data_IF_577532799835
#
_entry.id   IF_577532799835
#
_cell.length_a   1.000
_cell.length_b   1.000
_cell.length_c   1.000
_cell.angle_alpha   90.00
_cell.angle_beta   90.00
_cell.angle_gamma   90.00
#
_symmetry.space_group_name_H-M   'P 1'
#
loop_
_entity.id
_entity.type
_entity.pdbx_description
1 polymer ?
#
# COMPACT_ATOMS: atom_id res chain seq x y z
N UNK A 1 7.45 -17.83 -20.14
CA UNK A 1 6.20 -18.37 -20.32
C UNK A 1 5.43 -17.53 -18.92
N UNK A 2 4.49 -16.60 -18.46
CA UNK A 2 3.87 -16.20 -17.19
C UNK A 2 2.47 -16.41 -17.75
N UNK A 3 2.43 -18.32 -17.21
CA UNK A 3 0.99 -18.43 -17.21
C UNK A 3 -0.10 -17.47 -16.04
N UNK A 4 -1.17 -17.11 -17.16
CA UNK A 4 -2.26 -15.99 -16.31
C UNK A 4 -2.13 -16.48 -15.17
N UNK A 5 -2.33 -16.07 -13.80
CA UNK A 5 -2.46 -16.02 -12.51
C UNK A 5 -2.75 -15.01 -11.84
N UNK A 6 -3.71 -14.30 -12.35
CA UNK A 6 -5.11 -13.56 -12.30
C UNK A 6 -5.98 -13.90 -10.67
N UNK A 7 -5.35 -15.81 -10.35
CA UNK A 7 -5.70 -16.21 -9.19
C UNK A 7 -5.20 -16.72 -8.19
N UNK A 8 -3.85 -15.54 -8.27
CA UNK A 8 -2.93 -15.42 -7.18
C UNK A 8 -3.63 -14.67 -6.24
N UNK A 9 -3.91 -13.51 -6.74
CA UNK A 9 -4.54 -12.15 -6.20
C UNK A 9 -5.88 -12.60 -5.09
N UNK A 10 -6.87 -13.08 -6.03
CA UNK A 10 -8.42 -13.50 -5.76
C UNK A 10 -8.17 -14.32 -4.72
N UNK A 11 -7.28 -15.67 -4.51
CA UNK A 11 -6.87 -16.59 -3.68
C UNK A 11 -6.74 -16.10 -2.16
N UNK A 12 -5.82 -15.16 -2.51
CA UNK A 12 -4.81 -14.72 -1.40
C UNK A 12 -5.95 -13.48 -0.78
N UNK A 13 -6.77 -12.82 -1.61
CA UNK A 13 -7.88 -12.07 -1.08
C UNK A 13 -9.12 -12.69 -0.17
N UNK A 14 -9.44 -14.09 -0.85
CA UNK A 14 -10.12 -14.95 0.13
C UNK A 14 -9.34 -15.35 1.01
N UNK A 15 -7.99 -15.85 1.70
CA UNK A 15 -7.63 -16.20 2.37
C UNK A 15 -7.71 -14.95 3.86
N UNK A 16 -7.13 -13.62 3.30
CA UNK A 16 -7.70 -12.48 4.19
C UNK A 16 -9.14 -12.62 5.04
N UNK A 17 -10.18 -13.07 3.81
CA UNK A 17 -11.61 -12.90 4.90
C UNK A 17 -11.66 -13.74 5.80
N UNK A 18 -12.25 -12.54 6.85
CA UNK A 18 -12.79 -13.05 8.18
C UNK A 18 -13.80 -14.81 7.64
N UNK A 19 -13.80 -15.84 8.24
CA UNK A 19 -14.25 -17.05 8.33
C UNK A 19 -15.37 -16.88 8.48
N UNK A 20 -15.62 -16.28 9.35
CA UNK A 20 -17.27 -16.03 9.97
C UNK A 20 -18.19 -15.66 8.54
N UNK A 21 -17.76 -15.07 7.59
CA UNK A 21 -17.78 -14.44 6.13
C UNK A 21 -18.25 -15.71 5.12
N UNK A 22 -19.41 -16.60 5.05
CA UNK A 22 -19.51 -17.21 4.25
C UNK A 22 -19.49 -16.85 2.28
N UNK A 23 -18.23 -17.48 2.29
CA UNK A 23 -18.19 -17.20 0.76
C UNK A 23 -18.96 -18.36 -0.16
N UNK A 24 -19.17 -17.91 -1.42
CA UNK A 24 -19.90 -18.84 -2.01
C UNK A 24 -18.71 -19.71 -2.85
N UNK A 25 -19.14 -20.98 -3.26
CA UNK A 25 -18.11 -21.53 -4.12
C UNK A 25 -17.66 -21.04 -5.01
N UNK A 26 -18.63 -20.99 -5.81
CA UNK A 26 -18.11 -20.46 -7.52
C UNK A 26 -17.73 -18.73 -7.70
N UNK A 27 -17.07 -18.04 -6.45
CA UNK A 27 -16.48 -16.81 -6.91
C UNK A 27 -15.05 -17.27 -7.61
N UNK A 28 -15.01 -16.64 -8.78
CA UNK A 28 -13.91 -16.80 -9.81
C UNK A 28 -13.05 -15.67 -10.18
N UNK A 29 -14.07 -14.67 -9.62
CA UNK A 29 -13.34 -12.89 -10.17
C UNK A 29 -13.41 -12.25 -8.91
N UNK A 30 -12.47 -11.34 -8.65
CA UNK A 30 -12.81 -10.15 -7.91
C UNK A 30 -13.57 -9.34 -7.77
N UNK A 31 -14.18 -8.97 -8.73
CA UNK A 31 -15.77 -8.09 -8.71
C UNK A 31 -16.74 -9.04 -8.31
N UNK A 32 -17.12 -10.36 -8.02
CA UNK A 32 -17.90 -11.06 -7.50
C UNK A 32 -17.51 -11.63 -6.23
N UNK A 33 -16.70 -11.22 -5.45
CA UNK A 33 -15.78 -11.68 -4.67
C UNK A 33 -16.65 -10.31 -3.52
N UNK A 34 -16.52 -8.76 -4.21
CA UNK A 34 -16.73 -7.26 -3.86
C UNK A 34 -17.87 -7.60 -3.61
N UNK A 35 -18.77 -7.94 -4.52
CA UNK A 35 -20.34 -7.86 -4.26
C UNK A 35 -21.30 -8.66 -3.54
N UNK A 36 -20.88 -9.89 -3.18
CA UNK A 36 -20.66 -10.82 -1.90
C UNK A 36 -20.81 -10.33 -0.71
N UNK A 37 -19.12 -9.81 -0.73
CA UNK A 37 -18.47 -8.94 0.65
C UNK A 37 -19.60 -7.26 1.01
N UNK A 38 -20.10 -6.77 -0.32
CA UNK A 38 -21.23 -6.35 0.13
C UNK A 38 -22.70 -6.09 0.60
N UNK A 39 -22.99 -7.25 0.16
CA UNK A 39 -24.25 -7.84 0.91
C UNK A 39 -24.15 -8.79 2.47
N UNK A 40 -22.83 -8.93 2.69
CA UNK A 40 -22.97 -9.60 3.97
C UNK A 40 -23.31 -7.97 4.63
N UNK A 41 -24.11 -8.65 6.41
CA UNK A 41 -24.21 -7.39 7.62
C UNK A 41 -22.74 -6.95 7.93
N UNK A 42 -21.93 -7.37 8.13
CA UNK A 42 -20.18 -6.89 8.52
C UNK A 42 -19.78 -6.11 7.55
N UNK A 43 -20.40 -5.87 6.24
CA UNK A 43 -19.80 -4.87 5.46
C UNK A 43 -20.72 -3.06 5.84
N UNK A 44 -21.66 -3.34 6.26
CA UNK A 44 -22.26 -1.98 6.67
C UNK A 44 -22.15 -1.89 8.14
N UNK A 45 -21.31 -2.95 8.86
CA UNK A 45 -20.69 -2.58 10.35
C UNK A 45 -19.63 -2.14 10.40
N UNK A 46 -18.71 -2.85 9.15
CA UNK A 46 -17.19 -2.26 9.30
C UNK A 46 -17.39 -0.48 8.25
N UNK A 47 -18.47 -0.83 7.62
CA UNK A 47 -18.17 0.92 6.90
C UNK A 47 -18.99 2.03 7.92
N UNK A 48 -19.94 1.53 8.94
CA UNK A 48 -20.56 2.54 9.98
C UNK A 48 -19.57 2.06 11.51
N UNK A 49 -18.36 1.68 11.28
CA UNK A 49 -17.45 1.94 12.28
C UNK A 49 -16.42 2.65 11.69
N UNK A 50 -15.97 2.59 10.65
CA UNK A 50 -15.02 3.55 9.94
C UNK A 50 -15.60 5.17 9.59
N UNK A 51 -17.01 5.17 9.29
CA UNK A 51 -18.06 6.29 9.43
C UNK A 51 -17.53 7.19 11.04
N UNK A 52 -17.82 6.18 11.73
CA UNK A 52 -17.70 7.00 13.29
C UNK A 52 -16.21 7.12 13.77
N UNK A 53 -15.45 6.49 13.22
CA UNK A 53 -14.00 6.86 13.15
C UNK A 53 -13.69 7.63 12.57
N UNK A 54 -13.92 7.59 11.52
CA UNK A 54 -13.21 9.19 10.70
C UNK A 54 -14.04 10.43 11.26
N UNK A 55 -15.70 10.44 11.51
CA UNK A 55 -15.97 11.22 12.14
C UNK A 55 -15.48 12.09 13.21
N UNK A 56 -15.03 10.96 14.38
CA UNK A 56 -14.29 10.58 15.79
C UNK A 56 -13.16 12.07 15.29
N UNK A 57 -12.12 11.31 14.13
CA UNK A 57 -10.92 12.06 13.96
C UNK A 57 -11.64 13.30 13.86
N UNK A 58 -12.43 13.69 12.78
CA UNK A 58 -12.78 14.91 12.47
C UNK A 58 -12.90 15.87 13.89
N UNK A 59 -13.98 15.31 14.34
CA UNK A 59 -14.16 16.25 15.47
C UNK A 59 -12.83 16.34 16.76
N UNK A 60 -11.76 15.56 16.68
CA UNK A 60 -10.85 15.16 17.59
C UNK A 60 -10.10 16.42 16.93
N UNK A 61 -9.90 16.15 15.48
CA UNK A 61 -8.92 17.04 14.31
C UNK A 61 -9.49 18.76 14.88
N UNK A 62 -10.71 18.94 14.94
CA UNK A 62 -11.32 20.19 15.49
C UNK A 62 -10.70 20.82 16.92
N UNK A 63 -9.96 19.47 17.52
CA UNK A 63 -9.52 20.04 19.19
C UNK A 63 -8.27 19.89 19.28
N UNK A 64 -7.29 19.03 18.99
CA UNK A 64 -6.07 19.05 19.57
C UNK A 64 -4.91 18.18 18.55
N UNK A 65 -3.55 18.63 18.58
CA UNK A 65 -2.28 18.17 18.17
C UNK A 65 -1.69 16.51 18.01
N UNK A 66 -2.32 15.85 18.95
CA UNK A 66 -2.36 14.37 19.30
C UNK A 66 -2.67 13.41 18.38
N UNK A 67 -3.89 14.21 17.74
CA UNK A 67 -4.46 13.40 16.02
C UNK A 67 -3.19 12.88 14.94
N UNK A 68 -2.66 14.36 14.85
CA UNK A 68 -1.13 14.46 14.25
C UNK A 68 0.04 13.35 14.92
N UNK A 69 -0.17 13.33 16.21
CA UNK A 69 1.28 12.38 16.51
C UNK A 69 0.36 10.99 16.19
N UNK A 70 -0.78 10.52 16.33
CA UNK A 70 -1.38 9.59 15.87
C UNK A 70 -1.19 9.09 14.24
N UNK A 71 -1.40 9.69 13.50
CA UNK A 71 -0.76 9.79 12.27
C UNK A 71 0.61 9.69 11.59
N UNK A 72 1.19 10.73 12.32
CA UNK A 72 2.67 10.33 12.23
C UNK A 72 3.34 9.31 12.93
N UNK A 73 2.74 8.60 13.71
CA UNK A 73 2.99 7.33 14.38
C UNK A 73 2.45 6.24 13.66
N UNK A 74 1.70 6.21 12.58
CA UNK A 74 1.05 5.10 12.06
C UNK A 74 1.98 5.13 10.63
N UNK A 75 2.93 6.11 10.38
CA UNK A 75 3.75 6.87 9.54
C UNK A 75 5.23 6.39 9.62
N UNK A 76 5.67 6.16 11.08
CA UNK A 76 6.87 6.20 11.41
C UNK A 76 8.16 5.63 10.83
N UNK A 77 7.86 4.68 10.12
CA UNK A 77 9.06 3.89 9.33
C UNK A 77 9.89 5.25 8.08
N UNK A 78 9.09 5.66 7.92
CA UNK A 78 9.67 7.06 6.88
C UNK A 78 9.64 8.47 7.61
N UNK A 79 10.61 8.41 7.97
CA UNK A 79 11.11 10.01 8.63
C UNK A 79 11.29 10.93 8.02
N UNK A 80 11.25 10.80 6.26
CA UNK A 80 11.42 11.76 5.09
C UNK A 80 9.83 11.57 4.77
N UNK A 81 9.32 11.17 4.63
CA UNK A 81 7.68 11.46 3.85
C UNK A 81 7.34 11.86 5.17
N UNK A 82 7.29 11.62 6.41
CA UNK A 82 6.63 12.43 7.09
C UNK A 82 7.43 14.41 7.43
N UNK A 83 8.23 14.05 7.39
CA UNK A 83 8.97 15.30 7.40
C UNK A 83 8.73 16.65 6.50
N UNK A 84 8.49 15.51 4.92
CA UNK A 84 7.93 16.16 3.54
C UNK A 84 6.49 16.29 3.92
N UNK A 85 5.53 15.74 4.05
CA UNK A 85 4.37 15.77 4.12
C UNK A 85 3.87 17.03 5.24
N UNK A 86 4.68 16.80 6.45
CA UNK A 86 4.43 17.97 7.53
C UNK A 86 4.76 19.26 6.99
N UNK A 87 5.51 19.50 6.22
CA UNK A 87 6.40 21.00 5.83
C UNK A 87 5.06 21.42 4.49
N UNK A 88 4.48 20.48 3.42
CA UNK A 88 3.14 20.70 3.00
C UNK A 88 2.10 20.70 3.44
N UNK A 89 1.79 20.29 4.38
CA UNK A 89 0.12 20.13 4.69
C UNK A 89 0.08 21.64 5.79
N UNK A 90 1.21 22.56 5.46
CA UNK A 90 1.14 23.89 6.43
C UNK A 90 0.40 24.89 5.57
N UNK A 91 0.11 24.53 4.62
CA UNK A 91 -0.36 25.76 3.72
C UNK A 91 -1.30 25.37 3.15
N UNK A 92 -2.69 24.05 3.46
CA UNK A 92 -3.31 23.34 2.98
C UNK A 92 -4.97 24.10 3.21
N UNK A 93 -5.47 24.12 2.51
CA UNK A 93 -6.63 24.86 3.40
C UNK A 93 -8.14 23.76 2.33
N UNK A 94 -7.92 23.02 2.07
CA UNK A 94 -8.95 22.27 1.79
C UNK A 94 -8.38 20.60 1.74
N UNK A 95 -9.81 19.89 1.59
CA UNK A 95 -9.21 18.15 1.52
C UNK A 95 -9.02 18.05 0.29
N UNK A 96 -9.39 18.18 -0.65
CA UNK A 96 -8.76 17.88 -2.54
C UNK A 96 -7.29 18.02 -2.23
N UNK A 97 -6.74 19.57 -1.91
CA UNK A 97 -5.51 20.06 -1.64
C UNK A 97 -4.80 18.54 -0.90
N UNK A 98 -4.86 18.32 0.16
CA UNK A 98 -4.56 17.59 1.09
C UNK A 98 -4.57 15.94 0.49
N UNK A 99 -5.36 15.71 -0.42
CA UNK A 99 -5.49 14.27 -1.04
C UNK A 99 -4.54 14.33 -1.99
N UNK A 100 -4.38 15.71 -3.18
CA UNK A 100 -3.11 16.03 -4.26
C UNK A 100 -2.02 15.62 -3.40
N UNK A 101 -1.69 16.63 -2.08
CA UNK A 101 -0.36 16.59 -2.04
C UNK A 101 0.10 15.30 -1.32
N UNK A 102 -0.59 14.45 -0.75
CA UNK A 102 -0.47 13.53 -0.61
C UNK A 102 -0.02 12.21 -1.33
N UNK A 103 -1.29 12.36 -2.77
CA UNK A 103 -0.75 11.03 -4.01
C UNK A 103 0.82 11.89 -4.11
N UNK A 104 1.02 12.82 -4.32
CA UNK A 104 2.37 13.59 -5.41
C UNK A 104 3.21 12.95 -4.29
N UNK A 105 3.20 13.65 -3.07
CA UNK A 105 4.36 12.68 -1.81
C UNK A 105 4.49 11.07 -2.09
N UNK A 106 3.18 10.38 -2.03
CA UNK A 106 3.73 8.57 -2.15
C UNK A 106 4.25 8.61 -3.60
N UNK A 107 4.07 9.30 -4.56
CA UNK A 107 4.22 9.25 -6.05
C UNK A 107 6.43 9.21 -5.84
N UNK A 108 6.44 10.34 -4.99
CA UNK A 108 7.67 10.37 -5.25
C UNK A 108 8.61 9.75 -4.53
N UNK A 109 8.20 9.09 -3.15
CA UNK A 109 9.02 8.59 -2.46
C UNK A 109 9.20 6.96 -3.03
N UNK A 110 7.61 6.61 -3.75
CA UNK A 110 8.46 5.44 -4.57
C UNK A 110 8.76 5.31 -5.79
N UNK A 111 9.55 6.58 -5.99
CA UNK A 111 10.68 6.65 -7.29
C UNK A 111 11.90 6.77 -6.40
N UNK A 112 12.11 6.78 -5.02
CA UNK A 112 13.75 6.71 -4.11
C UNK A 112 14.29 5.78 -3.75
N UNK A 113 15.56 5.24 -4.22
CA UNK A 113 15.76 4.30 -3.88
C UNK A 113 17.15 4.38 -2.88
N UNK A 114 16.43 3.73 -1.61
CA UNK A 114 17.01 3.79 -0.21
C UNK A 114 18.14 2.84 0.34
N UNK A 115 18.76 3.14 1.04
CA UNK A 115 19.75 2.15 1.59
C UNK A 115 18.61 1.01 2.69
N UNK A 116 18.61 -0.21 2.16
CA UNK A 116 17.66 -1.30 2.77
C UNK A 116 16.62 -1.74 1.68
N UNK A 117 16.72 -0.90 0.41
CA UNK A 117 15.26 -1.05 -0.48
C UNK A 117 15.95 -2.21 -1.32
N UNK A 118 14.71 -3.05 -1.55
CA UNK A 118 14.99 -4.16 -2.20
C UNK A 118 14.27 -3.99 -3.90
N UNK A 119 15.67 -3.77 -4.61
CA UNK A 119 15.92 -3.57 -5.67
C UNK A 119 15.74 -4.89 -7.12
N UNK A 120 14.85 -4.52 -8.12
CA UNK A 120 14.79 -5.56 -9.24
C UNK A 120 15.81 -4.67 -10.23
N UNK A 121 16.98 -5.49 -10.92
CA UNK A 121 17.89 -4.84 -12.27
C UNK A 121 17.44 -5.47 -13.41
N UNK A 122 17.00 -4.54 -14.20
CA UNK A 122 16.23 -5.02 -15.66
C UNK A 122 17.21 -5.02 -16.80
N UNK A 123 17.65 -5.66 -17.59
CA UNK A 123 18.12 -5.57 -18.62
C UNK A 123 17.59 -5.15 -19.79
N UNK A 124 17.18 -3.84 -20.48
CA UNK A 124 16.22 -3.69 -21.42
C UNK A 124 16.07 -4.38 -22.70
N UNK A 125 17.65 -4.67 -23.26
CA UNK A 125 17.22 -5.12 -24.66
C UNK A 125 16.64 -6.51 -24.12
N UNK A 126 16.70 -7.10 -23.74
CA UNK A 126 15.80 -8.87 -23.26
C UNK A 126 14.65 -9.02 -22.92
N UNK A 127 14.51 -7.56 -22.15
CA UNK A 127 13.46 -7.90 -21.02
C UNK A 127 13.59 -8.92 -19.45
N UNK A 128 15.25 -9.54 -19.31
CA UNK A 128 15.50 -10.26 -18.40
C UNK A 128 15.70 -9.45 -17.47
N UNK A 129 15.28 -9.94 -15.79
CA UNK A 129 15.78 -9.53 -14.82
C UNK A 129 17.02 -10.03 -14.25
N UNK A 130 17.88 -9.48 -13.71
CA UNK A 130 19.22 -10.00 -12.85
C UNK A 130 18.87 -11.04 -11.80
N UNK A 131 20.38 -11.95 -11.72
CA UNK A 131 19.58 -12.96 -10.83
C UNK A 131 20.92 -13.33 -10.62
N UNK A 132 21.31 -13.59 -9.20
CA UNK A 132 21.98 -14.12 -8.72
C UNK A 132 22.48 -15.85 -9.61
N UNK A 133 23.03 -16.59 -9.60
CA UNK A 133 23.54 -17.90 -9.84
C UNK A 133 24.18 -18.38 -8.49
N UNK A 134 24.35 -19.22 -7.20
CA UNK A 134 25.10 -20.31 -6.57
C UNK A 134 26.19 -20.75 -7.32
N UNK A 135 26.10 -20.98 -8.16
CA UNK A 135 27.36 -22.10 -8.31
C UNK A 135 27.98 -21.70 -9.82
N UNK A 136 28.06 -20.11 -9.94
CA UNK A 136 28.82 -19.32 -11.13
C UNK A 136 29.47 -17.95 -10.40
N UNK A 137 30.50 -18.54 -9.57
CA UNK A 137 31.61 -17.12 -9.03
C UNK A 137 32.35 -16.55 -10.36
N UNK A 138 32.39 -15.77 -10.96
CA UNK A 138 33.18 -15.12 -11.84
C UNK A 138 34.64 -14.07 -10.91
N UNK A 139 35.68 -14.76 -11.32
CA UNK A 139 37.03 -14.37 -11.15
C UNK A 139 36.67 -12.93 -10.88
N UNK A 140 35.87 -11.90 -10.47
CA UNK A 140 36.72 -10.50 -10.53
C UNK A 140 37.62 -9.94 -10.90
N UNK A 141 38.30 -9.32 -12.42
CA UNK A 141 39.22 -8.91 -12.73
C UNK A 141 40.26 -8.71 -11.91
N UNK A 142 41.40 -9.45 -11.60
CA UNK A 142 42.43 -8.74 -10.89
C UNK A 142 42.82 -7.87 -11.68
N UNK A 143 42.74 -6.43 -10.84
CA UNK A 143 44.04 -5.04 -11.72
C UNK A 143 45.30 -5.50 -11.32
N UNK A 144 45.37 -5.53 -12.94
CA UNK A 144 46.71 -5.16 -13.32
C UNK A 144 47.43 -3.57 -13.19
#
# INVERSE_FOLDING_TARGET
>A
MWENNYGGFLNTAKSLINPTIKLPTDINDIEKLRDVLKEDITFTVFKDSNKRKLQSIKYISERDGEQKKYFFKALNDYSYFLTEFCKRMKNINSMNELIKEFEEIVMNESNIIRYGSIVALKHVATGKYLTSIGSLCYTTGITT
#
